data_IF_073981351909
#
_entry.id   IF_073981351909
#
_cell.length_a   1.000
_cell.length_b   1.000
_cell.length_c   1.000
_cell.angle_alpha   90.00
_cell.angle_beta   90.00
_cell.angle_gamma   90.00
#
_symmetry.space_group_name_H-M   'P 1'
#
loop_
_entity.id
_entity.type
_entity.pdbx_description
1 polymer ?
#
# COMPACT_ATOMS: atom_id res chain seq x y z
N UNK A 1 -5.75 24.61 14.30
CA UNK A 1 -4.62 23.60 15.46
C UNK A 1 -3.62 23.89 16.60
N UNK A 2 -2.73 24.75 15.80
CA UNK A 2 -1.60 25.18 16.36
C UNK A 2 -1.82 26.78 17.00
N UNK A 3 -2.90 26.75 17.12
CA UNK A 3 -3.26 27.98 18.41
C UNK A 3 -4.28 27.44 19.46
N UNK A 4 -4.53 26.87 19.72
CA UNK A 4 -5.64 26.12 20.62
C UNK A 4 -4.71 24.94 21.65
N UNK A 5 -3.64 24.33 21.03
CA UNK A 5 -2.75 23.64 22.05
C UNK A 5 -1.69 22.78 20.99
N UNK A 6 0.06 23.56 21.26
CA UNK A 6 1.24 23.31 20.62
C UNK A 6 1.38 22.10 20.77
N UNK A 7 1.57 21.56 21.83
CA UNK A 7 1.91 20.08 22.43
C UNK A 7 0.64 18.99 22.21
N UNK A 8 -0.44 19.20 22.18
CA UNK A 8 -1.36 18.27 21.54
C UNK A 8 -1.47 17.92 20.24
N UNK A 9 -1.21 19.33 19.37
CA UNK A 9 -1.22 19.12 17.81
C UNK A 9 -0.06 18.17 17.42
N UNK A 10 1.15 18.16 18.04
CA UNK A 10 2.36 18.37 17.95
C UNK A 10 2.15 16.34 18.41
N UNK A 11 1.63 15.90 19.37
CA UNK A 11 1.05 14.59 19.72
C UNK A 11 0.32 13.72 18.66
N UNK A 12 -0.10 14.90 18.08
CA UNK A 12 -1.37 13.61 17.14
C UNK A 12 -0.86 14.04 15.72
N UNK A 13 -0.10 14.78 15.12
CA UNK A 13 0.38 15.14 13.78
C UNK A 13 1.50 14.20 13.89
N UNK A 14 2.27 13.46 15.10
CA UNK A 14 3.40 12.51 14.99
C UNK A 14 3.01 11.35 14.03
N UNK A 15 2.11 10.63 14.60
CA UNK A 15 1.36 9.57 13.59
C UNK A 15 1.52 9.64 12.19
N UNK A 16 0.83 10.62 12.02
CA UNK A 16 0.59 11.44 10.13
C UNK A 16 1.75 11.16 9.91
N UNK A 17 3.13 11.70 10.40
CA UNK A 17 4.61 12.10 9.83
C UNK A 17 5.35 10.59 9.61
N UNK A 18 4.89 9.71 10.39
CA UNK A 18 5.38 8.42 10.18
C UNK A 18 4.42 7.56 8.93
N UNK A 19 3.14 7.46 9.41
CA UNK A 19 2.35 7.20 8.32
C UNK A 19 3.28 7.34 6.92
N UNK A 20 3.06 8.83 6.34
CA UNK A 20 3.61 9.66 5.57
C UNK A 20 5.16 9.14 4.61
N UNK A 21 6.00 8.66 5.83
CA UNK A 21 7.57 8.06 6.06
C UNK A 21 6.93 6.68 5.20
N UNK A 22 5.95 5.92 5.57
CA UNK A 22 5.66 4.68 5.67
C UNK A 22 5.08 4.21 3.95
N UNK A 23 4.39 5.35 3.56
CA UNK A 23 3.60 5.25 2.33
C UNK A 23 4.37 5.47 1.62
N UNK A 24 5.14 6.63 1.38
CA UNK A 24 6.53 6.65 0.74
C UNK A 24 7.06 5.31 0.51
N UNK A 25 7.88 4.84 1.15
CA UNK A 25 8.48 3.63 1.28
C UNK A 25 7.59 2.63 0.41
N UNK A 26 6.48 2.12 0.82
CA UNK A 26 5.46 1.47 0.25
C UNK A 26 5.30 1.51 -1.61
N UNK A 27 4.97 3.10 -1.78
CA UNK A 27 4.50 3.01 -2.78
C UNK A 27 6.12 2.76 -3.56
N UNK A 28 7.09 2.98 -3.33
CA UNK A 28 8.17 3.14 -4.38
C UNK A 28 8.58 1.21 -4.55
N UNK A 29 8.24 0.50 -3.76
CA UNK A 29 8.40 -0.86 -3.32
C UNK A 29 7.27 -1.89 -3.92
N UNK A 30 5.58 -0.71 -4.32
CA UNK A 30 4.91 -1.07 -5.12
C UNK A 30 5.01 -1.31 -6.75
N UNK A 31 5.49 0.06 -6.60
CA UNK A 31 6.54 0.59 -8.29
C UNK A 31 7.26 -0.85 -8.87
N UNK A 32 8.46 -0.94 -7.60
CA UNK A 32 9.26 -1.93 -8.26
C UNK A 32 8.56 -3.21 -8.19
N UNK A 33 7.92 -3.62 -7.60
CA UNK A 33 7.04 -4.66 -7.89
C UNK A 33 5.95 -4.87 -9.04
N UNK A 34 5.27 -3.52 -9.17
CA UNK A 34 4.11 -3.81 -10.34
C UNK A 34 4.94 -3.90 -11.98
N UNK A 35 6.58 -3.32 -12.08
CA UNK A 35 7.47 -3.54 -13.04
C UNK A 35 7.79 -4.90 -13.50
N UNK A 36 8.21 -5.61 -12.12
CA UNK A 36 8.69 -7.14 -12.25
C UNK A 36 7.45 -7.77 -13.24
N UNK A 37 6.27 -7.40 -12.47
CA UNK A 37 4.82 -8.02 -12.75
C UNK A 37 4.50 -8.18 -14.58
N UNK A 38 5.07 -6.78 -14.84
CA UNK A 38 5.00 -6.50 -15.99
C UNK A 38 5.99 -6.93 -17.02
N UNK A 39 7.15 -6.87 -16.84
CA UNK A 39 8.36 -7.58 -17.25
C UNK A 39 8.21 -9.23 -17.56
N UNK A 40 7.26 -9.73 -16.31
CA UNK A 40 7.09 -11.04 -16.53
C UNK A 40 5.93 -11.47 -17.11
N UNK A 41 4.79 -10.89 -17.53
CA UNK A 41 3.69 -10.65 -18.48
C UNK A 41 4.47 -10.37 -20.10
N UNK A 42 5.09 -9.30 -20.18
CA UNK A 42 5.71 -9.15 -21.46
C UNK A 42 6.60 -10.56 -21.66
N UNK A 43 7.55 -11.14 -20.84
CA UNK A 43 8.30 -12.32 -21.29
C UNK A 43 7.13 -13.63 -21.27
N UNK A 44 6.42 -13.69 -20.76
CA UNK A 44 5.28 -14.60 -21.47
C UNK A 44 4.78 -14.21 -22.43
N UNK A 45 4.48 -13.21 -23.18
CA UNK A 45 3.73 -12.91 -24.27
C UNK A 45 5.16 -13.11 -25.66
N UNK A 46 6.10 -12.93 -24.98
CA UNK A 46 7.52 -13.08 -26.57
C UNK A 46 7.34 -14.41 -26.16
N UNK A 47 7.26 -15.07 -25.71
CA UNK A 47 7.30 -16.55 -25.22
C UNK A 47 6.18 -17.21 -26.08
N UNK A 48 4.89 -17.20 -25.90
CA UNK A 48 3.63 -17.24 -26.79
C UNK A 48 4.30 -17.17 -28.48
N UNK A 49 4.32 -15.27 -28.34
CA UNK A 49 4.81 -15.62 -29.77
C UNK A 49 5.87 -16.24 -30.85
N UNK A 50 7.06 -16.27 -29.83
CA UNK A 50 7.97 -17.54 -30.86
C UNK A 50 7.79 -18.87 -30.70
N UNK A 51 6.21 -19.26 -29.83
CA UNK A 51 6.05 -20.94 -29.87
C UNK A 51 4.94 -20.28 -31.40
N UNK A 52 3.98 -19.97 -31.14
CA UNK A 52 3.44 -19.89 -32.50
C UNK A 52 3.83 -19.48 -33.11
N UNK A 53 5.24 -18.95 -33.84
CA UNK A 53 5.88 -18.72 -34.80
C UNK A 53 6.65 -20.25 -35.50
N UNK A 54 7.00 -20.57 -34.31
CA UNK A 54 8.03 -21.63 -34.57
C UNK A 54 7.41 -22.65 -34.35
N UNK A 55 5.44 -23.17 -34.24
CA UNK A 55 4.95 -23.83 -34.36
C UNK A 55 4.97 -25.49 -35.48
N UNK A 56 5.50 -25.15 -35.79
CA UNK A 56 5.75 -26.53 -37.39
C UNK A 56 7.03 -27.25 -36.82
N UNK A 57 8.19 -26.51 -35.98
CA UNK A 57 9.14 -26.64 -35.64
C UNK A 57 8.67 -27.79 -34.25
N UNK A 58 8.34 -27.18 -33.51
CA UNK A 58 8.09 -27.68 -32.44
C UNK A 58 7.38 -28.95 -32.57
N UNK A 59 6.25 -29.45 -33.13
CA UNK A 59 5.31 -30.62 -33.93
C UNK A 59 6.65 -31.49 -34.25
N UNK A 60 7.25 -30.94 -35.33
CA UNK A 60 8.08 -31.72 -36.13
C UNK A 60 9.00 -32.51 -35.30
N UNK A 61 9.72 -31.67 -34.40
CA UNK A 61 10.79 -32.52 -33.27
C UNK A 61 10.02 -33.06 -31.83
N UNK A 62 8.54 -32.66 -31.51
CA UNK A 62 7.87 -33.26 -30.51
C UNK A 62 8.26 -32.63 -29.47
N UNK A 63 8.36 -31.12 -29.43
CA UNK A 63 8.94 -30.34 -28.49
C UNK A 63 8.28 -30.10 -27.62
N UNK A 64 6.80 -30.30 -27.32
CA UNK A 64 5.45 -29.54 -26.82
C UNK A 64 5.64 -30.09 -25.46
N UNK A 65 6.58 -31.06 -24.59
CA UNK A 65 6.68 -31.07 -23.89
C UNK A 65 7.87 -29.97 -22.92
N UNK A 66 8.33 -30.14 -23.81
CA UNK A 66 9.86 -28.95 -23.05
C UNK A 66 9.14 -27.31 -23.27
N UNK A 67 8.35 -27.33 -24.23
CA UNK A 67 7.64 -26.03 -24.04
C UNK A 67 6.58 -25.63 -23.71
N UNK A 68 6.08 -26.84 -22.66
CA UNK A 68 4.91 -27.23 -21.75
C UNK A 68 5.64 -26.43 -20.28
N UNK A 69 6.89 -27.36 -20.14
CA UNK A 69 7.39 -27.09 -18.53
C UNK A 69 7.97 -25.64 -18.91
N UNK A 70 8.98 -25.28 -19.71
CA UNK A 70 9.43 -23.86 -19.68
C UNK A 70 8.00 -22.77 -19.52
N UNK A 71 6.93 -22.75 -20.16
CA UNK A 71 5.67 -22.07 -19.79
C UNK A 71 5.73 -22.12 -18.47
N UNK A 72 5.29 -23.46 -17.99
CA UNK A 72 4.98 -23.31 -16.65
C UNK A 72 5.73 -22.51 -15.36
N UNK A 73 7.47 -22.93 -15.64
CA UNK A 73 8.64 -21.99 -14.88
C UNK A 73 8.35 -20.67 -15.05
N UNK A 74 8.01 -20.01 -16.13
CA UNK A 74 7.59 -19.06 -16.72
C UNK A 74 6.44 -18.04 -16.06
N UNK A 75 5.25 -19.34 -15.87
CA UNK A 75 3.76 -18.50 -15.22
C UNK A 75 4.35 -18.60 -13.63
N UNK A 76 4.86 -19.49 -13.04
CA UNK A 76 5.55 -19.41 -11.82
C UNK A 76 5.97 -18.50 -11.33
N UNK A 77 7.03 -18.21 -12.22
CA UNK A 77 7.91 -16.89 -11.69
C UNK A 77 6.89 -15.61 -11.85
N UNK A 78 5.86 -15.37 -12.82
CA UNK A 78 5.20 -14.13 -12.64
C UNK A 78 3.98 -14.37 -11.59
N UNK A 79 3.88 -15.83 -11.37
CA UNK A 79 2.65 -15.33 -9.98
C UNK A 79 3.48 -15.42 -8.43
N UNK A 80 4.56 -15.39 -9.03
CA UNK A 80 5.37 -15.24 -7.16
C UNK A 80 5.84 -13.85 -7.51
N UNK A 81 6.14 -12.96 -8.44
CA UNK A 81 6.16 -11.52 -8.58
C UNK A 81 4.20 -11.33 -8.54
N UNK A 82 3.21 -11.49 -8.51
CA UNK A 82 1.84 -11.00 -8.46
C UNK A 82 1.53 -11.20 -7.04
N UNK A 83 1.66 -12.32 -6.52
CA UNK A 83 1.44 -12.76 -5.12
C UNK A 83 2.48 -11.32 -4.47
N UNK A 84 3.35 -11.21 -4.65
CA UNK A 84 4.64 -10.43 -3.91
C UNK A 84 4.53 -9.09 -3.83
N UNK A 85 3.49 -8.72 -5.15
CA UNK A 85 2.71 -7.21 -5.33
C UNK A 85 1.26 -7.16 -4.74
N UNK A 86 0.24 -8.61 -4.62
CA UNK A 86 -0.73 -8.34 -3.61
C UNK A 86 -0.44 -8.55 -2.04
N UNK A 87 0.82 -9.05 -1.71
CA UNK A 87 1.14 -8.91 -0.19
C UNK A 87 1.25 -7.42 0.01
N UNK A 88 2.17 -6.38 -1.10
CA UNK A 88 2.55 -4.99 -0.53
C UNK A 88 1.08 -4.36 -0.47
N UNK A 89 0.49 -4.59 -1.43
CA UNK A 89 -0.61 -3.68 -1.76
C UNK A 89 -2.11 -4.09 -0.79
N UNK A 90 -2.37 -5.50 -0.26
CA UNK A 90 -2.83 -5.95 1.03
C UNK A 90 -2.40 -5.30 2.11
N UNK A 91 -0.98 -4.93 2.62
CA UNK A 91 -0.48 -4.44 3.67
C UNK A 91 -0.85 -2.90 4.01
N UNK A 92 -1.24 -1.92 2.70
CA UNK A 92 -1.51 -0.84 2.84
C UNK A 92 -2.80 -0.17 3.58
N UNK A 93 -3.76 -0.86 3.39
CA UNK A 93 -5.58 -0.73 3.99
C UNK A 93 -4.92 -0.86 5.74
N UNK A 94 -4.63 -2.29 6.09
CA UNK A 94 -4.38 -2.03 7.52
C UNK A 94 -3.42 -1.14 7.80
N UNK A 95 -1.93 -0.67 7.46
CA UNK A 95 -0.99 0.44 8.20
C UNK A 95 -2.06 1.65 8.04
N UNK A 96 -2.57 2.46 7.17
CA UNK A 96 -3.76 3.22 6.96
C UNK A 96 -4.29 3.21 8.49
N UNK A 97 -5.51 2.38 8.69
CA UNK A 97 -6.81 2.11 9.56
C UNK A 97 -5.75 1.86 10.98
N UNK A 98 -4.61 1.73 11.17
CA UNK A 98 -3.68 1.03 12.35
C UNK A 98 -3.57 2.66 12.85
N UNK A 99 -2.83 3.54 11.71
CA UNK A 99 -2.28 4.84 11.89
C UNK A 99 -3.55 5.71 12.83
N UNK A 100 -4.61 5.70 11.99
CA UNK A 100 -6.06 6.82 12.59
C UNK A 100 -6.21 6.22 13.85
N UNK A 101 -6.16 4.85 13.99
CA UNK A 101 -6.76 4.29 15.31
C UNK A 101 -6.14 4.49 16.39
N UNK A 102 -4.33 4.86 15.98
CA UNK A 102 -3.25 5.07 17.15
C UNK A 102 -3.02 6.43 17.16
N UNK A 103 -3.87 7.20 16.31
CA UNK A 103 -3.91 8.72 16.38
C UNK A 103 -5.05 9.54 17.38
N UNK A 104 -6.02 8.25 17.06
CA UNK A 104 -7.66 8.59 17.89
C UNK A 104 -7.15 8.19 19.26
N UNK A 105 -6.49 7.13 19.51
CA UNK A 105 -6.00 6.45 21.31
C UNK A 105 -4.77 7.94 21.77
N UNK A 106 -3.81 8.23 20.63
CA UNK A 106 -3.43 9.53 21.41
C UNK A 106 -4.09 10.55 21.74
N UNK A 107 -5.01 11.08 20.80
CA UNK A 107 -5.95 12.43 21.19
C UNK A 107 -6.88 12.24 22.14
N UNK A 108 -7.44 10.98 22.62
CA UNK A 108 -8.27 10.43 23.72
C UNK A 108 -7.43 10.24 25.18
N UNK A 109 -6.14 9.86 25.01
CA UNK A 109 -5.59 9.52 26.44
C UNK A 109 -4.71 11.09 26.45
N UNK A 110 -4.61 11.51 25.82
CA UNK A 110 -3.81 12.71 25.89
C UNK A 110 -4.57 14.22 25.96
N UNK A 111 -5.62 13.79 25.15
CA UNK A 111 -6.45 15.07 25.31
C UNK A 111 -7.43 14.69 26.38
N UNK A 112 -7.80 14.00 27.04
CA UNK A 112 -8.43 13.62 28.27
C UNK A 112 -7.75 13.64 29.33
N UNK A 113 -6.41 13.82 29.50
CA UNK A 113 -5.34 14.38 30.65
C UNK A 113 -5.24 15.79 30.33
N UNK A 114 -5.24 16.32 29.78
CA UNK A 114 -5.60 18.08 29.66
C UNK A 114 -6.62 19.00 29.74
N UNK A 115 -7.76 18.33 29.50
CA UNK A 115 -9.36 18.11 29.45
C UNK A 115 -9.21 18.52 31.68
N UNK A 116 -8.50 17.22 32.39
CA UNK A 116 -8.62 17.11 33.16
C UNK A 116 -7.41 18.05 33.84
N UNK A 117 -6.72 18.88 33.19
CA UNK A 117 -5.36 20.27 33.67
C UNK A 117 -6.26 21.57 33.57
N UNK A 118 -7.54 21.15 33.15
CA UNK A 118 -8.28 22.61 32.35
C UNK A 118 -7.73 23.08 31.19
N UNK A 119 -6.31 22.71 30.71
CA UNK A 119 -6.04 23.02 29.59
C UNK A 119 -6.54 23.07 27.89
N UNK A 120 -7.76 22.35 28.34
CA UNK A 120 -8.33 21.89 26.85
C UNK A 120 -9.54 21.73 27.21
N UNK A 121 -10.62 22.71 26.58
CA UNK A 121 -11.94 22.31 26.03
C UNK A 121 -12.73 21.25 25.87
N UNK A 122 -13.69 20.74 26.27
CA UNK A 122 -14.41 19.29 25.46
C UNK A 122 -14.79 19.55 24.02
N UNK A 123 -14.85 20.95 23.51
CA UNK A 123 -15.21 21.36 22.11
C UNK A 123 -13.97 21.48 21.61
N UNK A 124 -12.71 21.78 22.30
CA UNK A 124 -11.72 21.50 21.35
C UNK A 124 -10.77 20.29 20.75
N UNK A 125 -11.51 19.39 22.03
CA UNK A 125 -11.30 18.13 21.66
C UNK A 125 -12.08 17.29 20.26
N UNK A 126 -13.40 17.69 20.41
CA UNK A 126 -14.46 17.34 19.69
C UNK A 126 -13.93 17.99 17.66
N UNK A 127 -13.55 19.10 18.19
CA UNK A 127 -13.23 19.73 16.86
C UNK A 127 -11.53 19.31 16.29
N UNK A 128 -10.43 18.83 17.42
CA UNK A 128 -9.78 18.12 16.71
C UNK A 128 -10.08 16.43 16.25
N UNK A 129 -10.71 15.91 16.87
CA UNK A 129 -11.63 14.21 16.31
C UNK A 129 -11.93 14.88 14.67
N UNK A 130 -12.74 15.92 14.78
CA UNK A 130 -13.17 16.23 13.42
C UNK A 130 -12.20 16.37 12.57
N UNK A 131 -11.38 16.85 12.66
CA UNK A 131 -9.60 17.43 11.50
C UNK A 131 -8.83 16.44 11.42
N UNK A 132 -9.10 15.32 12.15
CA UNK A 132 -8.25 13.88 12.11
C UNK A 132 -9.05 13.04 10.82
N UNK A 133 -10.89 13.27 11.04
CA UNK A 133 -11.12 12.66 10.30
C UNK A 133 -11.49 13.06 8.41
N UNK A 134 -11.01 14.44 8.96
CA UNK A 134 -11.19 14.93 7.80
C UNK A 134 -9.94 14.91 6.17
N UNK A 135 -8.64 14.65 7.31
CA UNK A 135 -7.24 14.27 6.76
C UNK A 135 -7.02 12.56 6.06
N UNK A 136 -8.09 11.76 7.04
CA UNK A 136 -8.17 10.68 6.51
C UNK A 136 -8.85 9.95 5.19
N UNK A 137 -9.58 10.86 4.60
CA UNK A 137 -10.15 11.04 3.75
C UNK A 137 -8.84 11.26 2.11
N UNK A 138 -8.57 12.38 2.42
CA UNK A 138 -7.72 12.44 0.91
C UNK A 138 -6.60 11.18 1.09
N UNK A 139 -6.30 10.84 1.71
CA UNK A 139 -5.31 8.92 1.97
C UNK A 139 -5.53 8.46 1.48
N UNK A 140 -7.14 7.85 1.05
CA UNK A 140 -8.06 6.69 0.80
C UNK A 140 -7.93 7.47 -0.55
N UNK A 141 -8.64 8.36 -1.23
CA UNK A 141 -9.03 8.88 -2.65
C UNK A 141 -7.79 8.94 -4.04
N UNK A 142 -6.52 8.47 -3.45
CA UNK A 142 -5.27 8.17 -4.15
C UNK A 142 -5.58 6.74 -5.07
N UNK A 143 -6.40 6.02 -4.27
CA UNK A 143 -6.28 5.01 -5.10
C UNK A 143 -7.10 4.72 -6.05
N UNK A 144 -7.93 5.66 -6.57
CA UNK A 144 -9.01 5.17 -7.25
C UNK A 144 -8.97 5.90 -8.93
N UNK A 145 -7.45 6.00 -9.15
CA UNK A 145 -7.61 6.92 -10.39
C UNK A 145 -6.84 6.07 -11.04
#
# INVERSE_FOLDING_TARGET
>A
MFSLNAKLTLATVTPYVLLFVAIRFLTRTLMDRSLKVQEGLGTIGAKVQESLSGIHVVKAYTLEEREAEHFRDLNDHYNRQGLALARVRGAMMPLIRATVAASMMVLLTYGGSLIEAHELSIGDLVAFMAYLGQLAWPTVSIDSS
#
